data_IF_528852838126
#
_entry.id   IF_528852838126
#
_cell.length_a   1.000
_cell.length_b   1.000
_cell.length_c   1.000
_cell.angle_alpha   90.00
_cell.angle_beta   90.00
_cell.angle_gamma   90.00
#
_symmetry.space_group_name_H-M   'P 1'
#
loop_
_entity.id
_entity.type
_entity.pdbx_description
1 polymer ?
#
# COMPACT_ATOMS: atom_id res chain seq x y z
N UNK A 1 -21.53 9.30 -12.60
CA UNK A 1 -21.02 10.48 -12.16
C UNK A 1 -21.37 10.21 -10.56
N UNK A 2 -22.09 9.78 -9.71
CA UNK A 2 -22.05 9.54 -8.08
C UNK A 2 -21.92 7.57 -8.17
N UNK A 3 -22.00 6.95 -9.07
CA UNK A 3 -21.73 5.81 -9.06
C UNK A 3 -20.00 5.46 -9.51
N UNK A 4 -19.95 6.07 -10.14
CA UNK A 4 -17.98 5.86 -10.60
C UNK A 4 -17.20 6.60 -9.81
N UNK A 5 -17.36 7.69 -8.48
CA UNK A 5 -16.70 8.29 -7.81
C UNK A 5 -16.85 7.36 -6.39
N UNK A 6 -18.01 6.74 -6.65
CA UNK A 6 -18.41 5.57 -5.19
C UNK A 6 -17.48 4.33 -5.30
N UNK A 7 -17.38 3.66 -6.84
CA UNK A 7 -16.74 3.01 -7.42
C UNK A 7 -15.49 2.95 -7.24
N UNK A 8 -14.58 4.07 -7.53
CA UNK A 8 -13.18 4.82 -7.39
C UNK A 8 -12.84 4.41 -6.01
N UNK A 9 -13.86 5.21 -4.72
CA UNK A 9 -13.74 5.30 -3.40
C UNK A 9 -13.63 3.76 -2.70
N UNK A 10 -14.54 2.93 -3.43
CA UNK A 10 -14.39 1.70 -2.57
C UNK A 10 -13.11 0.56 -3.29
N UNK A 11 -12.28 1.17 -4.49
CA UNK A 11 -11.56 -0.08 -5.17
C UNK A 11 -10.53 1.21 -4.73
N UNK A 12 -10.08 1.99 -4.41
CA UNK A 12 -9.04 2.78 -3.15
C UNK A 12 -8.80 2.35 -2.13
N UNK A 13 -9.85 2.45 -1.00
CA UNK A 13 -9.70 2.45 0.37
C UNK A 13 -9.38 0.33 0.27
N UNK A 14 -9.96 -0.65 -0.32
CA UNK A 14 -10.06 -1.89 -0.51
C UNK A 14 -8.45 -1.89 -0.82
N UNK A 15 -7.61 -1.47 -2.43
CA UNK A 15 -6.63 -1.47 -2.51
C UNK A 15 -5.53 -1.03 -1.27
N UNK A 16 -5.81 0.00 -0.82
CA UNK A 16 -4.50 0.63 0.22
C UNK A 16 -4.59 -0.64 1.29
N UNK A 17 -6.40 -1.08 2.18
CA UNK A 17 -6.05 -1.80 3.28
C UNK A 17 -5.58 -3.23 2.81
N UNK A 18 -5.38 -3.59 1.58
CA UNK A 18 -4.96 -4.99 0.95
C UNK A 18 -3.50 -5.06 1.01
N UNK A 19 -3.10 -4.15 0.50
CA UNK A 19 -1.57 -3.77 0.07
C UNK A 19 -0.80 -3.03 1.66
N UNK A 20 -1.42 -2.25 2.37
CA UNK A 20 -1.01 -1.96 3.84
C UNK A 20 -0.68 -3.90 4.52
N UNK A 21 -2.01 -4.43 4.20
CA UNK A 21 -2.19 -5.91 5.01
C UNK A 21 -0.60 -6.68 4.14
N UNK A 22 -0.52 -6.68 2.76
CA UNK A 22 0.83 -7.54 2.42
C UNK A 22 1.98 -7.18 2.88
N UNK A 23 2.17 -5.74 3.08
CA UNK A 23 3.25 -5.00 3.32
C UNK A 23 3.52 -5.10 4.86
N UNK A 24 2.75 -5.11 5.89
CA UNK A 24 2.99 -5.48 7.19
C UNK A 24 2.96 -7.04 7.34
N UNK A 25 2.28 -8.08 6.61
CA UNK A 25 2.82 -9.44 6.67
C UNK A 25 4.66 -9.81 6.27
N UNK A 26 4.89 -9.27 4.71
CA UNK A 26 5.98 -8.81 4.42
C UNK A 26 7.21 -8.75 5.24
N UNK A 27 6.82 -7.10 6.03
CA UNK A 27 8.12 -6.67 6.48
C UNK A 27 7.52 -7.47 8.17
N UNK A 28 7.16 -8.33 8.32
CA UNK A 28 6.93 -9.13 9.52
C UNK A 28 8.52 -10.17 9.19
N UNK A 29 8.11 -10.46 7.97
CA UNK A 29 9.14 -11.56 7.47
C UNK A 29 10.46 -11.34 7.22
N UNK A 30 10.88 -10.09 7.65
CA UNK A 30 12.08 -9.45 7.09
C UNK A 30 13.03 -9.37 8.64
N UNK A 31 12.41 -10.14 9.96
CA UNK A 31 13.34 -10.15 10.69
C UNK A 31 13.86 -8.36 11.36
N UNK A 32 13.17 -7.56 11.15
CA UNK A 32 14.32 -6.29 11.00
C UNK A 32 14.43 -6.41 13.19
N UNK A 33 13.71 -6.96 13.61
CA UNK A 33 14.22 -7.38 15.16
C UNK A 33 15.88 -7.83 15.43
N UNK A 34 16.16 -8.67 14.70
CA UNK A 34 17.58 -8.89 14.35
C UNK A 34 18.57 -7.65 14.05
N UNK A 35 18.06 -7.01 13.33
CA UNK A 35 18.86 -5.91 12.98
C UNK A 35 19.30 -4.85 14.17
N UNK A 36 17.70 -4.40 15.04
CA UNK A 36 18.02 -3.38 16.05
C UNK A 36 17.91 -3.97 17.60
N UNK A 37 18.92 -2.69 18.00
CA UNK A 37 19.38 -3.13 19.08
C UNK A 37 18.27 -3.52 20.23
N UNK A 38 18.54 -4.83 21.37
CA UNK A 38 17.32 -5.17 22.08
C UNK A 38 16.69 -4.16 23.22
N UNK A 39 17.15 -3.26 23.06
CA UNK A 39 16.87 -1.88 24.41
C UNK A 39 15.59 -0.94 23.36
N UNK A 40 15.57 -0.87 22.47
CA UNK A 40 14.33 0.04 22.18
C UNK A 40 12.71 -0.59 21.16
N UNK A 41 12.61 -1.38 21.74
CA UNK A 41 11.64 -2.54 21.04
C UNK A 41 10.42 -1.54 20.64
N UNK A 42 9.97 -0.49 21.40
CA UNK A 42 8.96 0.46 20.88
C UNK A 42 8.90 1.11 19.89
N UNK A 43 9.85 1.59 19.71
CA UNK A 43 10.61 2.53 18.33
C UNK A 43 10.74 1.53 17.72
N UNK A 44 11.17 0.65 17.62
CA UNK A 44 10.95 -0.72 16.36
C UNK A 44 9.70 -0.64 15.98
N UNK A 45 8.66 -0.91 17.08
CA UNK A 45 7.13 -1.49 16.23
C UNK A 45 6.73 -0.07 16.25
N UNK A 46 6.96 1.05 16.45
CA UNK A 46 6.09 2.26 15.55
C UNK A 46 6.73 2.30 14.37
N UNK A 47 8.18 2.37 13.99
CA UNK A 47 8.60 2.00 12.93
C UNK A 47 8.33 1.18 11.85
N UNK A 48 7.87 0.63 12.49
CA UNK A 48 7.25 -0.52 11.58
C UNK A 48 6.31 -0.74 10.68
N UNK A 49 5.16 0.17 11.96
CA UNK A 49 3.84 0.40 11.16
C UNK A 49 3.80 1.35 10.57
N UNK A 50 4.79 2.76 10.86
CA UNK A 50 4.55 3.68 9.92
C UNK A 50 5.29 3.18 8.39
N UNK A 51 5.82 2.45 8.56
CA UNK A 51 6.63 1.65 7.57
C UNK A 51 5.71 1.29 6.65
N UNK A 52 4.95 0.35 7.23
CA UNK A 52 3.98 -0.90 6.18
C UNK A 52 3.12 0.59 5.82
N UNK A 53 2.66 1.09 6.52
CA UNK A 53 1.65 2.27 6.19
C UNK A 53 2.02 2.95 4.80
N UNK A 54 3.58 3.75 5.31
CA UNK A 54 4.28 4.63 3.67
C UNK A 54 4.10 3.23 2.62
N UNK A 55 4.67 2.02 2.86
CA UNK A 55 5.19 1.48 1.21
C UNK A 55 3.86 0.90 0.86
N UNK A 56 2.67 0.20 1.94
CA UNK A 56 1.46 -0.07 1.51
C UNK A 56 0.85 1.07 0.93
N UNK A 57 0.71 2.22 0.81
CA UNK A 57 0.04 3.16 0.40
C UNK A 57 1.05 3.18 -0.92
N UNK A 58 2.25 3.35 -1.28
CA UNK A 58 2.46 3.88 -2.29
C UNK A 58 2.46 2.21 -3.22
N UNK A 59 2.40 1.46 -2.56
CA UNK A 59 2.35 0.12 -3.51
C UNK A 59 0.85 0.31 -4.19
N UNK A 60 -0.24 1.06 -2.99
CA UNK A 60 -1.47 0.88 -3.94
C UNK A 60 -1.76 2.05 -4.68
N UNK A 61 -0.78 2.93 -4.62
CA UNK A 61 -1.13 4.18 -5.05
C UNK A 61 -0.60 3.88 -6.78
N UNK A 62 0.56 2.97 -7.04
CA UNK A 62 0.76 2.40 -8.02
C UNK A 62 0.19 1.68 -8.39
N UNK A 63 -0.79 1.03 -8.18
CA UNK A 63 -1.47 -0.30 -8.75
C UNK A 63 -2.94 0.26 -8.96
N UNK A 64 -3.41 1.43 -8.29
CA UNK A 64 -4.52 2.24 -9.23
C UNK A 64 -4.16 2.95 -10.20
N UNK A 65 -2.80 3.85 -10.02
CA UNK A 65 -2.25 4.79 -11.12
C UNK A 65 -2.04 3.86 -12.58
N UNK A 66 -1.65 2.50 -12.18
CA UNK A 66 -1.29 1.65 -13.31
C UNK A 66 -2.82 1.00 -14.15
N UNK A 67 -3.55 0.78 -12.94
CA UNK A 67 -4.89 0.51 -13.64
C UNK A 67 -5.58 1.55 -14.97
N UNK A 68 -5.73 2.87 -13.88
CA UNK A 68 -6.22 3.87 -14.68
C UNK A 68 -5.38 3.81 -16.15
N UNK A 69 -4.08 3.91 -16.10
CA UNK A 69 -3.39 4.20 -17.21
C UNK A 69 -3.81 3.21 -18.42
N UNK A 70 -3.65 1.84 -17.18
CA UNK A 70 -4.54 0.81 -18.55
C UNK A 70 -5.58 0.63 -18.93
N UNK A 71 -6.52 1.38 -19.15
CA UNK A 71 -7.60 1.87 -19.00
C UNK A 71 -7.57 2.77 -19.96
N UNK A 72 -6.30 3.48 -20.02
CA UNK A 72 -6.37 4.93 -21.22
C UNK A 72 -5.68 4.54 -21.96
N UNK A 73 -4.64 3.39 -22.40
CA UNK A 73 -4.16 2.65 -23.55
C UNK A 73 -4.89 2.60 -24.75
N UNK A 74 -6.46 2.21 -24.62
CA UNK A 74 -7.04 2.25 -25.61
C UNK A 74 -6.79 3.85 -26.23
N UNK A 75 -7.37 4.56 -25.80
CA UNK A 75 -6.69 6.47 -26.56
C UNK A 75 -5.89 6.51 -27.69
N UNK A 76 -4.45 5.33 -27.31
CA UNK A 76 -3.78 5.65 -28.58
C UNK A 76 -4.07 4.67 -29.72
N UNK A 77 -4.94 4.14 -29.19
CA UNK A 77 -5.24 3.62 -31.06
C UNK A 77 -6.94 3.63 -31.59
N UNK A 78 -7.11 4.87 -31.14
CA UNK A 78 -8.38 5.73 -31.24
C UNK A 78 -8.60 7.18 -31.32
#
# INVERSE_FOLDING_TARGET
>A
MYNEIGQQAILGVLSHAFFIGITFFALRAVMIEKIVKKHHVFQVQLLYILMSIAIGTTVSDFFLSMSNWSKQLPYLFM
#
